data_IF_195522688239
#
_entry.id   IF_195522688239
#
_cell.length_a   1.000
_cell.length_b   1.000
_cell.length_c   1.000
_cell.angle_alpha   90.00
_cell.angle_beta   90.00
_cell.angle_gamma   90.00
#
_symmetry.space_group_name_H-M   'P 1'
#
loop_
_entity.id
_entity.type
_entity.pdbx_description
1 polymer ?
#
# COMPACT_ATOMS: atom_id res chain seq x y z
N UNK A 1 -18.90 -9.61 -26.15
CA UNK A 1 -19.22 -8.52 -24.66
C UNK A 1 -19.29 -9.18 -23.31
N UNK A 2 -17.78 -8.49 -22.75
CA UNK A 2 -17.62 -9.57 -21.36
C UNK A 2 -18.75 -8.89 -20.92
N UNK A 3 -19.72 -9.39 -20.20
CA UNK A 3 -20.74 -8.80 -19.46
C UNK A 3 -20.17 -8.77 -17.93
N UNK A 4 -19.13 -7.53 -17.51
CA UNK A 4 -18.75 -8.03 -16.00
C UNK A 4 -19.75 -7.85 -15.30
N UNK A 5 -19.93 -8.69 -14.51
CA UNK A 5 -21.50 -8.35 -13.40
C UNK A 5 -21.10 -7.35 -12.72
N UNK A 6 -21.31 -6.23 -12.11
CA UNK A 6 -20.98 -5.48 -11.31
C UNK A 6 -21.74 -5.68 -9.45
N UNK A 7 -21.13 -6.32 -9.08
CA UNK A 7 -21.12 -6.84 -7.81
C UNK A 7 -21.71 -6.05 -6.63
N UNK A 8 -22.66 -6.47 -6.13
CA UNK A 8 -23.93 -5.32 -5.03
C UNK A 8 -22.55 -5.25 -3.92
N UNK A 9 -22.31 -3.92 -3.35
CA UNK A 9 -21.50 -4.16 -2.05
C UNK A 9 -21.75 -4.64 -0.87
N UNK A 10 -20.97 -5.19 -0.46
CA UNK A 10 -21.22 -5.99 0.94
C UNK A 10 -21.83 -4.82 1.76
N UNK A 11 -22.84 -5.22 2.70
CA UNK A 11 -23.42 -4.99 3.86
C UNK A 11 -22.11 -4.45 4.70
N UNK A 12 -22.33 -2.87 5.61
CA UNK A 12 -21.32 -2.78 6.80
C UNK A 12 -21.12 -3.85 7.84
N UNK A 13 -19.23 -4.21 8.11
CA UNK A 13 -19.21 -5.06 9.11
C UNK A 13 -18.28 -4.11 10.16
N UNK A 14 -18.74 -4.83 11.44
CA UNK A 14 -17.98 -4.42 12.70
C UNK A 14 -16.09 -4.98 12.08
N UNK A 15 -14.86 -4.53 12.56
CA UNK A 15 -14.08 -4.87 12.47
C UNK A 15 -14.00 -5.73 13.73
N UNK A 16 -13.71 -6.86 13.51
CA UNK A 16 -13.32 -7.66 14.52
C UNK A 16 -11.54 -7.41 15.44
N UNK A 17 -11.20 -8.13 16.49
CA UNK A 17 -9.42 -7.76 17.05
C UNK A 17 -8.55 -8.32 15.93
N UNK A 18 -8.93 -9.28 15.17
CA UNK A 18 -7.40 -9.60 14.28
C UNK A 18 -7.78 -9.17 13.01
N UNK A 19 -8.69 -8.05 12.70
CA UNK A 19 -8.46 -7.33 11.16
C UNK A 19 -6.86 -6.54 11.11
N UNK A 20 -6.84 -5.95 11.96
CA UNK A 20 -5.31 -5.49 11.27
C UNK A 20 -4.05 -6.48 11.27
N UNK A 21 -4.21 -7.66 12.32
CA UNK A 21 -3.46 -8.82 11.70
C UNK A 21 -3.32 -9.11 10.60
N UNK A 22 -4.21 -9.16 10.03
CA UNK A 22 -4.89 -9.94 8.88
C UNK A 22 -3.95 -8.86 7.29
N UNK A 23 -4.51 -7.90 7.98
CA UNK A 23 -3.71 -6.48 7.16
C UNK A 23 -2.54 -6.44 6.87
N UNK A 24 -1.91 -6.71 7.87
CA UNK A 24 -0.23 -6.36 8.02
C UNK A 24 0.56 -7.67 8.31
N UNK A 25 0.45 -8.58 7.61
CA UNK A 25 0.96 -10.08 8.25
C UNK A 25 2.59 -9.80 7.97
N UNK A 26 2.80 -9.54 7.12
CA UNK A 26 4.97 -9.53 7.59
C UNK A 26 5.07 -9.24 8.76
N UNK A 27 4.37 -7.62 8.62
CA UNK A 27 4.74 -6.52 10.26
C UNK A 27 4.50 -7.62 11.41
N UNK A 28 3.93 -8.47 11.84
CA UNK A 28 3.63 -9.20 12.78
C UNK A 28 4.10 -10.54 12.21
N UNK A 29 4.97 -11.04 11.88
CA UNK A 29 5.77 -12.19 11.40
C UNK A 29 4.86 -13.15 10.92
N UNK A 30 4.10 -13.30 10.09
CA UNK A 30 3.70 -13.98 9.47
C UNK A 30 3.78 -13.74 8.27
N UNK A 31 5.12 -14.38 7.92
CA UNK A 31 5.79 -14.45 6.36
C UNK A 31 5.26 -15.68 5.28
N UNK A 32 5.00 -16.56 6.02
CA UNK A 32 4.25 -17.86 4.74
C UNK A 32 3.45 -17.62 3.86
N UNK A 33 2.39 -16.28 4.20
CA UNK A 33 0.89 -16.46 3.52
C UNK A 33 1.03 -15.75 2.54
N UNK A 34 2.10 -14.37 2.14
CA UNK A 34 2.44 -13.57 1.72
C UNK A 34 3.71 -13.27 0.72
N UNK A 35 4.16 -13.67 -0.10
CA UNK A 35 5.56 -13.11 -0.97
C UNK A 35 6.11 -12.10 -0.51
N UNK A 36 5.56 -10.93 -0.05
CA UNK A 36 5.97 -9.70 -0.52
C UNK A 36 5.74 -8.49 0.85
N UNK A 37 6.27 -8.18 1.25
CA UNK A 37 6.21 -6.85 1.76
C UNK A 37 5.47 -5.69 1.68
N UNK A 38 4.43 -4.93 2.09
CA UNK A 38 3.21 -4.19 1.90
C UNK A 38 3.91 -2.83 2.13
N UNK A 39 4.49 -2.51 2.64
CA UNK A 39 4.94 -1.71 2.49
C UNK A 39 6.55 -1.49 1.60
N UNK A 40 6.92 -2.02 1.08
CA UNK A 40 7.69 -1.93 -0.07
C UNK A 40 6.95 -2.03 -1.66
N UNK A 41 6.70 -0.88 -2.34
CA UNK A 41 6.40 -0.67 -3.32
C UNK A 41 7.17 -0.82 -4.56
N UNK A 42 8.50 -1.37 -4.41
CA UNK A 42 9.59 -1.52 -5.20
C UNK A 42 9.56 -3.18 -5.55
N UNK A 43 9.51 -3.31 -6.51
CA UNK A 43 8.79 -4.91 -6.50
C UNK A 43 10.26 -5.82 -7.06
N UNK A 44 11.03 -5.34 -8.13
CA UNK A 44 12.60 -5.85 -8.18
C UNK A 44 13.65 -4.67 -8.38
N UNK A 45 14.55 -4.62 -8.89
CA UNK A 45 16.13 -3.91 -9.33
C UNK A 45 15.55 -3.23 -10.56
N UNK A 46 14.39 -3.45 -10.95
CA UNK A 46 14.07 -3.45 -12.97
C UNK A 46 13.30 -2.24 -12.57
N UNK A 47 12.36 -2.39 -11.33
CA UNK A 47 11.37 -0.56 -11.44
C UNK A 47 12.25 0.48 -10.96
N UNK A 48 11.44 1.20 -12.18
CA UNK A 48 11.93 2.67 -12.97
C UNK A 48 11.51 3.65 -11.60
N UNK A 49 12.75 4.61 -11.70
CA UNK A 49 12.57 5.76 -11.11
C UNK A 49 13.34 6.04 -9.81
N UNK A 50 13.73 7.26 -9.27
CA UNK A 50 14.48 7.54 -7.87
C UNK A 50 13.29 7.05 -6.86
N UNK A 51 14.59 6.16 -6.29
CA UNK A 51 13.89 5.49 -4.84
C UNK A 51 13.89 6.41 -3.89
N UNK A 52 12.78 6.31 -3.26
CA UNK A 52 12.58 7.28 -1.66
C UNK A 52 12.31 6.38 -0.90
N UNK A 53 12.59 6.71 0.35
CA UNK A 53 11.76 6.29 1.60
C UNK A 53 10.85 7.45 2.19
N UNK A 54 9.34 7.03 2.55
CA UNK A 54 8.14 8.26 3.20
C UNK A 54 7.73 7.80 4.34
N UNK A 55 8.36 8.35 5.53
CA UNK A 55 7.98 7.90 7.10
C UNK A 55 7.44 8.96 7.89
N UNK A 56 6.59 8.81 8.79
CA UNK A 56 5.99 9.59 9.73
C UNK A 56 5.40 8.61 11.17
N UNK A 57 5.31 10.15 11.72
CA UNK A 57 4.17 9.38 12.89
C UNK A 57 2.69 9.93 12.79
N UNK A 58 1.91 9.50 13.65
CA UNK A 58 0.71 9.54 13.34
C UNK A 58 0.51 10.29 15.07
N UNK A 59 -0.13 11.69 15.39
CA UNK A 59 -0.90 12.01 16.52
C UNK A 59 -2.33 11.67 16.45
N UNK A 60 -2.97 11.80 17.67
CA UNK A 60 -4.58 12.00 17.99
C UNK A 60 -4.24 13.48 18.32
N UNK A 61 -5.92 13.95 18.69
CA UNK A 61 -6.30 14.98 19.14
C UNK A 61 -5.36 15.60 20.48
N UNK A 62 -5.12 14.55 21.45
CA UNK A 62 -4.62 15.16 22.73
C UNK A 62 -3.08 15.44 22.30
N UNK A 63 -2.22 14.88 20.85
CA UNK A 63 -0.73 14.69 20.85
C UNK A 63 -0.33 13.80 21.54
N UNK A 64 -0.77 12.87 21.38
CA UNK A 64 -0.28 11.21 21.86
C UNK A 64 0.10 10.59 20.45
N UNK A 65 0.91 9.88 20.59
CA UNK A 65 1.19 9.10 19.28
C UNK A 65 0.55 7.53 19.29
N UNK A 66 -0.06 7.55 17.66
CA UNK A 66 -0.95 6.67 17.19
C UNK A 66 -0.37 5.50 16.75
N UNK A 67 0.09 4.18 17.51
CA UNK A 67 1.03 3.28 17.35
C UNK A 67 0.02 2.23 16.73
N UNK A 68 -0.95 2.24 16.80
CA UNK A 68 -1.51 0.95 15.89
C UNK A 68 -2.29 1.58 14.44
N UNK A 69 -1.94 2.81 14.04
CA UNK A 69 -2.48 3.12 12.77
C UNK A 69 -2.22 2.18 11.50
N UNK A 70 -3.38 1.94 10.44
CA UNK A 70 -3.06 0.95 9.43
C UNK A 70 -2.48 2.71 8.10
N UNK A 71 -1.48 2.72 7.57
CA UNK A 71 -1.12 3.86 6.49
C UNK A 71 -0.97 3.06 5.33
N UNK A 72 -2.05 3.34 4.14
CA UNK A 72 -2.06 2.85 3.18
C UNK A 72 -1.71 4.06 2.10
N UNK A 73 -0.79 3.99 0.86
CA UNK A 73 -0.42 4.83 0.35
C UNK A 73 -1.09 4.23 -1.21
N UNK A 74 -1.58 5.02 -2.48
CA UNK A 74 -1.13 4.90 -3.18
C UNK A 74 -0.72 6.07 -4.38
N UNK A 75 -0.02 6.01 -5.50
CA UNK A 75 0.91 6.34 -6.16
C UNK A 75 0.69 6.04 -7.34
N UNK A 76 0.79 6.50 -8.58
CA UNK A 76 1.71 6.63 -9.87
C UNK A 76 3.12 6.12 -10.08
N UNK A 77 3.24 5.46 -10.88
CA UNK A 77 4.78 5.21 -11.24
C UNK A 77 6.03 6.30 -11.53
N UNK A 78 6.60 6.16 -11.86
CA UNK A 78 7.60 7.30 -12.18
C UNK A 78 7.27 7.67 -13.56
N UNK A 79 6.61 7.00 -14.72
CA UNK A 79 5.81 7.27 -15.44
C UNK A 79 4.41 8.57 -15.33
N UNK A 80 4.21 8.53 -14.26
CA UNK A 80 2.53 9.27 -14.19
C UNK A 80 1.28 8.14 -14.42
N UNK A 81 1.90 6.34 -14.21
CA UNK A 81 0.61 6.06 -14.85
C UNK A 81 0.08 5.23 -13.35
N UNK A 82 -1.10 5.05 -13.13
CA UNK A 82 -1.69 3.78 -12.46
C UNK A 82 -1.93 2.62 -12.73
N UNK A 83 -1.42 1.82 -12.02
CA UNK A 83 -1.69 0.07 -12.41
C UNK A 83 -3.55 -0.24 -12.79
N UNK A 84 -3.54 -0.52 -14.11
CA UNK A 84 -5.37 -0.83 -14.44
C UNK A 84 -5.37 -1.93 -14.06
N UNK A 85 -6.39 -2.67 -13.62
CA UNK A 85 -6.67 -4.16 -13.56
C UNK A 85 -7.68 -4.44 -14.93
N UNK A 86 -8.41 -3.04 -15.41
CA UNK A 86 -9.66 -3.91 -16.56
C UNK A 86 -8.99 -3.99 -17.87
N UNK A 87 -7.86 -3.22 -17.98
CA UNK A 87 -6.72 -2.96 -19.05
C UNK A 87 -5.39 -3.79 -19.25
N UNK A 88 -5.47 -4.85 -20.42
CA UNK A 88 -4.05 -5.92 -19.87
C UNK A 88 -3.21 -4.79 -20.86
N UNK A 89 -3.48 -3.67 -21.25
CA UNK A 89 -2.64 -2.59 -21.87
C UNK A 89 -2.06 -1.65 -21.05
N UNK A 90 -1.44 -1.79 -19.53
CA UNK A 90 -1.45 -0.69 -18.87
C UNK A 90 0.12 -0.43 -19.05
N UNK A 91 0.54 1.15 -19.20
CA UNK A 91 1.48 1.27 -19.34
C UNK A 91 2.46 2.17 -18.25
N UNK A 92 1.91 1.28 -16.70
CA UNK A 92 2.09 1.56 -15.71
C UNK A 92 3.42 0.29 -15.51
N UNK A 93 4.94 0.93 -14.78
CA UNK A 93 5.70 -0.11 -14.50
C UNK A 93 5.43 -1.86 -13.80
N UNK A 94 5.56 -2.99 -14.84
CA UNK A 94 5.29 -4.13 -13.93
C UNK A 94 6.31 -4.35 -12.77
N UNK A 95 7.40 -3.72 -12.84
CA UNK A 95 7.76 -3.78 -11.53
C UNK A 95 7.49 -2.81 -10.42
N UNK A 96 6.43 -2.23 -10.06
CA UNK A 96 6.22 -1.08 -9.31
C UNK A 96 5.04 -1.48 -9.15
N UNK A 97 4.69 -1.71 -7.67
CA UNK A 97 3.48 -1.27 -6.86
C UNK A 97 2.78 -0.25 -6.73
N UNK A 98 1.85 0.51 -7.49
CA UNK A 98 1.09 1.41 -7.10
C UNK A 98 0.44 1.67 -5.64
N UNK A 99 0.16 0.40 -4.71
CA UNK A 99 -0.40 0.76 -3.56
C UNK A 99 0.58 0.04 -2.56
N UNK A 100 0.46 0.60 -1.42
CA UNK A 100 1.26 0.02 -0.30
C UNK A 100 0.62 -0.01 0.97
N UNK A 101 0.63 -0.81 2.05
CA UNK A 101 0.54 -0.47 3.34
C UNK A 101 1.70 -1.27 4.46
N UNK A 102 1.15 0.03 5.14
CA UNK A 102 2.17 -0.21 7.04
C UNK A 102 1.52 -0.38 8.02
N UNK A 103 2.11 -0.13 9.25
CA UNK A 103 1.82 -0.09 10.52
C UNK A 103 2.60 0.94 10.70
N UNK A 104 2.58 1.54 11.90
CA UNK A 104 3.11 1.81 12.84
C UNK A 104 4.01 0.54 13.60
N UNK A 105 5.42 1.12 14.25
CA UNK A 105 6.15 0.25 15.17
C UNK A 105 5.79 0.55 16.55
N UNK A 106 4.96 -0.07 17.35
CA UNK A 106 4.88 0.02 18.80
C UNK A 106 5.29 0.53 19.51
N UNK A 107 6.57 0.63 19.20
CA UNK A 107 7.75 1.39 20.37
C UNK A 107 7.91 2.90 20.33
N UNK A 108 7.95 2.76 18.77
CA UNK A 108 8.19 4.16 18.39
C UNK A 108 7.13 5.10 17.28
N UNK A 109 5.99 4.12 17.52
CA UNK A 109 4.82 5.00 16.73
C UNK A 109 5.35 5.35 14.91
N UNK A 110 6.72 4.95 14.58
CA UNK A 110 6.98 5.31 13.21
C UNK A 110 6.53 4.40 12.29
N UNK A 111 5.79 4.51 10.82
CA UNK A 111 5.63 4.02 10.03
C UNK A 111 6.62 4.25 8.94
N UNK A 112 6.98 3.24 7.62
CA UNK A 112 7.71 3.56 6.90
C UNK A 112 6.80 3.08 5.88
N UNK A 113 7.29 3.91 4.38
CA UNK A 113 7.46 3.03 3.20
C UNK A 113 8.41 3.06 2.17
N UNK A 114 8.64 1.80 1.85
CA UNK A 114 9.79 1.84 0.26
C UNK A 114 9.52 1.98 -0.87
N UNK A 115 9.51 3.44 -1.97
CA UNK A 115 8.75 3.65 -3.13
C UNK A 115 9.80 4.16 -4.12
N UNK A 116 9.04 5.11 -4.88
CA UNK A 116 9.64 5.62 -6.12
C UNK A 116 9.12 7.44 -5.92
N UNK A 117 10.26 8.11 -6.49
CA UNK A 117 9.16 9.53 -6.36
C UNK A 117 8.68 9.23 -7.79
N UNK A 118 6.93 9.74 -7.68
CA UNK A 118 5.96 9.63 -8.22
C UNK A 118 5.89 10.64 -9.85
N UNK A 119 5.73 9.86 -10.91
CA UNK A 119 6.05 11.01 -12.31
C UNK A 119 4.67 12.15 -11.69
N UNK A 120 4.63 13.00 -12.99
CA UNK A 120 3.18 13.63 -13.04
C UNK A 120 2.36 12.78 -13.85
N UNK A 121 1.10 13.07 -13.46
CA UNK A 121 -0.07 12.17 -13.65
C UNK A 121 -0.60 12.21 -14.99
N UNK A 122 -0.38 11.68 -15.54
CA UNK A 122 -1.08 11.28 -17.41
C UNK A 122 -2.68 11.11 -16.97
N UNK A 123 -3.33 11.51 -17.57
CA UNK A 123 -4.89 11.49 -18.00
C UNK A 123 -5.21 11.03 -18.89
#
# INVERSE_FOLDING_TARGET
MNNTKILKQTPSQTAGPYLHIGCIPHQIGINSSFSKDLNNLVLSNETKGSRIEIYGKIYDGNNDIVKDALVEIWQVDFNGYYKSRVNNNSKSDPNFNNWGRTTCDLETGLWQFHTIKPGIIKL
#
